data_IF_707523689495
#
_entry.id   IF_707523689495
#
_cell.length_a   1.000
_cell.length_b   1.000
_cell.length_c   1.000
_cell.angle_alpha   90.00
_cell.angle_beta   90.00
_cell.angle_gamma   90.00
#
_symmetry.space_group_name_H-M   'P 1'
#
loop_
_entity.id
_entity.type
_entity.pdbx_description
1 polymer ?
#
# COMPACT_ATOMS: atom_id res chain seq x y z
N UNK A 1 -4.58 8.61 1.63
CA UNK A 1 -4.14 9.81 1.11
C UNK A 1 -2.65 10.48 0.51
N UNK A 2 -3.32 10.86 -0.45
CA UNK A 2 -1.72 11.85 -1.15
C UNK A 2 -1.95 12.94 -1.41
N UNK A 3 -0.15 13.13 -0.42
CA UNK A 3 0.33 14.38 -0.56
C UNK A 3 1.37 15.02 -1.84
N UNK A 4 1.02 15.34 -2.39
CA UNK A 4 2.16 15.94 -3.62
C UNK A 4 3.00 17.28 -3.58
N UNK A 5 3.72 17.03 -2.91
CA UNK A 5 5.22 18.68 -2.33
C UNK A 5 6.13 18.39 -3.93
N UNK A 6 5.93 19.44 -5.15
CA UNK A 6 6.98 19.48 -5.78
C UNK A 6 7.84 20.04 -5.67
N UNK A 7 8.90 20.25 -5.71
CA UNK A 7 10.19 21.16 -5.89
C UNK A 7 10.49 21.38 -7.10
N UNK A 8 10.86 22.57 -7.98
CA UNK A 8 11.37 22.49 -9.25
C UNK A 8 13.31 22.68 -8.95
N UNK A 9 14.14 21.51 -9.33
CA UNK A 9 15.15 22.23 -8.92
C UNK A 9 15.89 22.40 -10.56
N UNK A 10 16.27 23.19 -11.29
CA UNK A 10 17.18 23.75 -12.42
C UNK A 10 18.41 23.23 -12.45
N UNK A 11 18.58 21.99 -13.09
CA UNK A 11 19.92 21.72 -13.45
C UNK A 11 19.38 21.05 -14.85
N UNK A 12 20.11 21.51 -15.82
CA UNK A 12 19.63 21.72 -17.05
C UNK A 12 19.29 20.65 -18.26
N UNK A 13 18.78 19.79 -17.51
CA UNK A 13 17.88 18.08 -18.04
C UNK A 13 16.79 17.66 -17.56
N UNK A 14 16.60 18.44 -15.97
CA UNK A 14 15.60 18.08 -14.84
C UNK A 14 14.38 19.03 -14.82
N UNK A 15 13.47 18.80 -15.92
CA UNK A 15 12.83 19.51 -15.87
C UNK A 15 11.38 20.19 -14.98
N UNK A 16 11.48 18.75 -13.43
CA UNK A 16 10.23 18.42 -12.78
C UNK A 16 11.36 17.26 -12.06
N UNK A 17 10.92 17.66 -10.59
CA UNK A 17 10.99 16.79 -9.87
C UNK A 17 9.95 16.70 -8.87
N UNK A 18 9.12 15.65 -8.71
CA UNK A 18 8.34 15.54 -7.41
C UNK A 18 8.63 14.29 -6.99
N UNK A 19 7.91 14.57 -5.43
CA UNK A 19 8.22 14.03 -4.09
C UNK A 19 6.56 13.37 -3.79
N UNK A 20 6.66 11.82 -3.85
CA UNK A 20 4.92 11.91 -3.29
C UNK A 20 5.05 10.23 -2.48
N UNK A 21 4.35 11.54 -1.26
CA UNK A 21 4.36 10.13 0.02
C UNK A 21 2.93 9.45 -0.06
N UNK A 22 2.49 8.52 -0.23
CA UNK A 22 1.42 7.34 -0.11
C UNK A 22 1.51 6.73 0.94
N UNK A 23 0.31 7.02 2.00
CA UNK A 23 0.28 6.26 3.33
C UNK A 23 -1.55 5.62 3.08
N UNK A 24 -0.92 3.90 2.85
CA UNK A 24 -1.90 3.14 2.63
C UNK A 24 -2.56 2.67 4.64
N UNK A 25 -3.92 2.23 4.61
CA UNK A 25 -4.35 1.53 5.67
C UNK A 25 -4.10 2.97 6.78
N UNK A 26 -4.22 4.17 6.11
CA UNK A 26 -4.15 4.89 7.13
C UNK A 26 -4.77 5.12 8.78
N UNK A 27 -5.75 4.72 9.01
CA UNK A 27 -6.28 4.21 10.19
C UNK A 27 -5.71 2.81 11.30
N UNK A 28 -4.58 2.30 9.78
CA UNK A 28 -4.32 0.94 10.63
C UNK A 28 -5.47 -0.09 11.12
N UNK A 29 -6.34 -0.20 10.23
CA UNK A 29 -7.89 -0.80 10.48
C UNK A 29 -6.92 -2.64 9.90
N UNK A 30 -7.42 -3.22 11.32
CA UNK A 30 -7.24 -4.78 11.27
C UNK A 30 -8.57 -5.24 10.45
N UNK A 31 -8.16 -6.02 9.34
CA UNK A 31 -9.02 -6.95 8.69
C UNK A 31 -8.30 -8.34 7.90
N UNK A 32 -9.20 -9.07 7.81
CA UNK A 32 -8.73 -10.07 6.60
C UNK A 32 -9.32 -9.94 4.94
N UNK A 33 -7.95 -9.94 4.21
CA UNK A 33 -8.34 -9.75 3.07
C UNK A 33 -8.97 -10.42 2.18
N UNK A 34 -8.89 -12.10 2.91
CA UNK A 34 -9.78 -13.42 2.53
C UNK A 34 -9.72 -13.85 3.80
N UNK A 35 -11.40 -14.40 3.97
CA UNK A 35 -11.78 -15.02 4.87
C UNK A 35 -12.41 -16.10 4.56
N UNK A 36 -12.19 -17.14 5.26
CA UNK A 36 -13.25 -18.49 5.19
C UNK A 36 -13.60 -19.42 5.90
N UNK A 37 -14.20 -19.69 6.24
CA UNK A 37 -15.12 -20.47 7.03
C UNK A 37 -15.09 -22.27 6.95
N UNK A 38 -14.30 -23.12 7.54
CA UNK A 38 -13.64 -24.61 6.93
C UNK A 38 -14.75 -25.10 7.31
N UNK A 39 -15.56 -26.38 6.05
CA UNK A 39 -16.30 -26.99 6.86
C UNK A 39 -15.35 -28.27 6.95
N UNK A 40 -14.61 -28.45 7.21
CA UNK A 40 -13.46 -29.50 7.60
C UNK A 40 -12.94 -30.66 6.53
N UNK A 41 -13.38 -30.73 5.10
CA UNK A 41 -13.02 -31.03 4.40
C UNK A 41 -11.54 -30.79 3.64
N UNK A 42 -11.15 -29.91 2.68
CA UNK A 42 -9.48 -30.02 2.05
C UNK A 42 -8.84 -29.33 3.44
N UNK A 43 -9.21 -28.55 4.66
CA UNK A 43 -8.53 -28.11 5.49
C UNK A 43 -7.94 -29.00 6.61
N UNK A 44 -9.13 -30.34 6.99
CA UNK A 44 -9.16 -30.85 7.46
C UNK A 44 -9.53 -30.34 9.59
N UNK A 45 -9.87 -29.09 8.88
CA UNK A 45 -10.43 -28.09 10.66
C UNK A 45 -11.98 -27.60 10.05
N UNK A 46 -12.59 -27.95 11.49
CA UNK A 46 -14.14 -28.10 10.78
C UNK A 46 -14.63 -26.60 11.65
N UNK A 47 -15.34 -25.54 11.15
CA UNK A 47 -15.76 -24.35 12.08
C UNK A 47 -14.72 -23.44 12.30
N UNK A 48 -13.78 -23.65 12.06
CA UNK A 48 -12.42 -22.41 11.95
C UNK A 48 -12.30 -21.73 10.92
N UNK A 49 -12.00 -20.21 11.28
CA UNK A 49 -12.20 -19.42 10.16
C UNK A 49 -10.53 -19.17 9.56
N UNK A 50 -10.59 -19.42 8.18
CA UNK A 50 -9.03 -19.63 8.31
C UNK A 50 -9.43 -18.10 7.38
N UNK A 51 -8.10 -17.04 7.01
CA UNK A 51 -8.36 -16.02 6.89
C UNK A 51 -6.54 -15.26 6.23
N UNK A 52 -6.26 -14.70 5.61
CA UNK A 52 -5.52 -13.76 4.91
C UNK A 52 -5.67 -12.67 5.82
N UNK A 53 -4.28 -12.11 6.27
CA UNK A 53 -4.78 -11.12 6.60
C UNK A 53 -4.23 -9.86 6.16
N UNK A 54 -5.09 -8.55 5.89
CA UNK A 54 -4.72 -7.61 5.26
C UNK A 54 -3.74 -6.85 5.93
N UNK A 55 -3.20 -6.23 4.60
CA UNK A 55 -1.96 -5.40 4.63
C UNK A 55 -2.00 -4.28 5.77
N UNK A 56 -0.81 -4.25 6.90
CA UNK A 56 -0.97 -3.64 7.70
C UNK A 56 -0.71 -2.02 7.59
N UNK A 57 -0.73 -0.83 7.88
CA UNK A 57 -0.15 0.40 7.70
C UNK A 57 1.37 0.67 6.92
N UNK A 58 1.07 1.16 6.16
CA UNK A 58 2.07 1.35 5.14
C UNK A 58 2.61 2.58 4.88
N UNK A 59 3.69 3.25 4.53
CA UNK A 59 4.29 4.47 3.96
C UNK A 59 5.37 4.09 2.47
N UNK A 60 4.64 4.57 1.64
CA UNK A 60 6.05 4.40 0.65
C UNK A 60 5.87 6.07 0.33
N UNK A 61 7.33 6.09 -0.19
CA UNK A 61 8.11 7.45 -0.99
C UNK A 61 8.14 7.42 -1.58
N UNK A 62 8.18 8.11 -3.21
CA UNK A 62 8.13 8.00 -4.52
C UNK A 62 8.90 9.05 -4.72
N UNK A 63 9.82 8.92 -5.79
CA UNK A 63 10.89 10.40 -6.38
C UNK A 63 10.60 10.31 -8.09
N UNK A 64 9.65 11.02 -8.50
CA UNK A 64 9.52 10.93 -10.08
C UNK A 64 10.30 12.54 -10.57
N UNK A 65 11.42 11.94 -11.81
CA UNK A 65 12.36 12.85 -12.82
C UNK A 65 11.40 12.97 -13.86
N UNK A 66 11.18 14.44 -14.12
CA UNK A 66 10.63 14.39 -15.83
C UNK A 66 12.06 15.46 -16.55
N UNK A 67 12.53 14.52 -17.24
CA UNK A 67 13.60 14.89 -18.55
C UNK A 67 13.44 15.27 -19.27
N UNK A 68 13.83 16.58 -19.90
CA UNK A 68 13.70 16.73 -21.54
C UNK A 68 14.56 16.56 -22.64
#
# INVERSE_FOLDING_TARGET
MRVNIGHQYLFAALHKLSVNVDVLNLLNKQYNSYQYISSGGYYGVSGQMLADPGMPRAVYVSLEGHFA
#
